data_IF_366842031687
#
_entry.id   IF_366842031687
#
_cell.length_a   1.000
_cell.length_b   1.000
_cell.length_c   1.000
_cell.angle_alpha   90.00
_cell.angle_beta   90.00
_cell.angle_gamma   90.00
#
_symmetry.space_group_name_H-M   'P 1'
#
loop_
_entity.id
_entity.type
_entity.pdbx_description
1 polymer ?
#
# COMPACT_ATOMS: atom_id res chain seq x y z
N UNK A 1 13.66 -15.51 -3.57
CA UNK A 1 13.64 -14.63 -2.52
C UNK A 1 12.59 -13.58 -2.65
N UNK A 2 11.09 -13.49 -2.25
CA UNK A 2 10.41 -12.65 -3.00
C UNK A 2 10.42 -11.33 -2.51
N UNK A 3 11.12 -10.05 -3.15
CA UNK A 3 11.43 -8.80 -2.16
C UNK A 3 10.27 -8.16 -2.28
N UNK A 4 9.86 -7.94 -0.78
CA UNK A 4 8.79 -6.98 -0.21
C UNK A 4 9.09 -5.84 -0.36
N UNK A 5 7.88 -5.10 -0.95
CA UNK A 5 7.92 -3.26 -1.38
C UNK A 5 6.96 -3.08 -0.82
N UNK A 6 7.21 -1.64 0.05
CA UNK A 6 6.24 -0.31 0.63
C UNK A 6 5.47 -0.16 0.15
N UNK A 7 4.48 -0.06 -0.24
CA UNK A 7 3.35 0.68 -1.39
C UNK A 7 2.37 1.29 -0.76
N UNK A 8 1.82 2.57 -0.85
CA UNK A 8 0.94 3.34 -0.23
C UNK A 8 -0.36 3.10 -1.26
N UNK A 9 -1.67 2.59 -0.91
CA UNK A 9 -2.65 2.68 -0.98
C UNK A 9 -3.30 4.28 -1.43
N UNK A 10 -3.70 4.08 -2.44
CA UNK A 10 -4.88 5.12 -3.28
C UNK A 10 -6.18 5.27 -2.77
N UNK A 11 -6.51 3.95 -2.73
CA UNK A 11 -7.90 3.25 -2.39
C UNK A 11 -8.02 2.51 -1.28
N UNK A 12 -8.81 2.62 -0.63
CA UNK A 12 -8.82 1.31 0.62
C UNK A 12 -9.27 0.07 -0.17
N UNK A 13 -8.13 -0.66 0.40
CA UNK A 13 -7.81 -2.57 0.02
C UNK A 13 -7.70 -2.76 1.28
N UNK A 14 -8.05 -4.14 1.07
CA UNK A 14 -7.80 -5.30 2.17
C UNK A 14 -6.64 -6.47 1.58
N UNK A 15 -5.77 -6.46 2.60
CA UNK A 15 -4.62 -7.17 2.35
C UNK A 15 -4.12 -8.16 3.26
N UNK A 16 -3.87 -9.50 3.27
CA UNK A 16 -3.63 -9.59 3.93
C UNK A 16 -4.85 -10.15 5.35
N UNK A 17 -5.55 -10.23 4.76
CA UNK A 17 -7.07 -10.29 5.86
C UNK A 17 -7.61 -9.05 6.96
N UNK A 18 -6.60 -8.04 6.46
CA UNK A 18 -6.77 -6.71 7.23
C UNK A 18 -6.83 -5.74 5.63
N UNK A 19 -8.15 -5.15 6.52
CA UNK A 19 -8.81 -3.82 5.83
C UNK A 19 -7.63 -2.39 6.19
N UNK A 20 -7.00 -2.06 4.95
CA UNK A 20 -6.59 -0.86 4.80
C UNK A 20 -6.87 0.39 4.44
N UNK A 21 -7.23 1.54 5.02
CA UNK A 21 -7.23 2.52 4.22
C UNK A 21 -6.79 3.32 3.21
N UNK A 22 -7.24 4.38 2.47
CA UNK A 22 -6.64 5.08 1.03
C UNK A 22 -5.37 5.98 2.16
N UNK A 23 -4.54 6.02 1.78
CA UNK A 23 -3.44 6.80 2.54
C UNK A 23 -2.72 5.78 2.95
N UNK A 24 -2.55 4.48 3.32
CA UNK A 24 -2.11 3.37 4.34
C UNK A 24 -1.37 2.52 3.32
N UNK A 25 -0.12 2.15 3.89
CA UNK A 25 1.22 1.66 3.82
C UNK A 25 1.13 0.03 4.19
N UNK A 26 1.15 -0.77 2.84
CA UNK A 26 1.17 -1.95 2.97
C UNK A 26 2.81 -2.06 2.30
N UNK A 27 3.33 -3.60 2.69
CA UNK A 27 4.63 -4.46 2.23
C UNK A 27 4.07 -5.60 1.14
N UNK A 28 3.82 -5.25 0.12
CA UNK A 28 3.67 -6.20 -1.00
C UNK A 28 4.65 -6.94 -2.06
N UNK A 29 4.80 -7.86 -2.43
CA UNK A 29 5.52 -8.08 -3.63
C UNK A 29 5.50 -7.33 -4.28
N UNK A 30 6.72 -7.19 -5.92
CA UNK A 30 6.93 -6.94 -7.01
C UNK A 30 5.73 -6.89 -7.73
N UNK A 31 5.24 -8.61 -7.99
CA UNK A 31 3.85 -8.61 -8.75
C UNK A 31 3.01 -7.95 -8.59
N UNK A 32 2.73 -8.12 -6.92
CA UNK A 32 1.45 -7.66 -6.27
C UNK A 32 1.54 -5.82 -6.55
N UNK A 33 2.41 -5.46 -5.99
CA UNK A 33 2.73 -3.98 -6.38
C UNK A 33 2.36 -3.44 -8.30
N UNK A 34 3.29 -4.13 -9.13
CA UNK A 34 2.72 -3.81 -10.35
C UNK A 34 0.83 -4.11 -10.74
N UNK A 35 0.51 -4.98 -10.34
CA UNK A 35 -0.54 -5.63 -10.04
C UNK A 35 -1.80 -4.63 -9.24
N UNK A 36 -1.42 -3.99 -8.65
CA UNK A 36 -2.17 -2.86 -7.71
C UNK A 36 -1.65 -0.92 -8.62
N UNK A 37 -0.95 -1.46 -9.32
CA UNK A 37 -0.93 -0.11 -10.18
C UNK A 37 -0.91 -0.09 -11.40
N UNK A 38 -1.49 -1.44 -12.06
CA UNK A 38 -2.45 -1.85 -13.11
C UNK A 38 -3.63 -1.17 -13.06
N UNK A 39 -4.44 -1.72 -11.74
CA UNK A 39 -5.54 -1.44 -10.98
C UNK A 39 -6.28 0.07 -10.68
N UNK A 40 -4.69 1.19 -10.59
CA UNK A 40 -4.43 2.05 -10.00
C UNK A 40 -5.02 2.22 -8.34
N UNK A 41 -4.96 1.42 -7.89
CA UNK A 41 -5.12 1.03 -6.24
C UNK A 41 -4.01 1.79 -5.44
N UNK A 42 -2.22 2.28 -6.18
CA UNK A 42 -1.52 2.25 -5.43
C UNK A 42 -1.20 3.24 -6.62
N UNK A 43 0.11 4.89 -6.42
CA UNK A 43 0.69 4.97 -7.22
C UNK A 43 1.81 4.62 -7.29
N UNK A 44 2.57 5.16 -8.76
CA UNK A 44 4.23 4.71 -9.04
C UNK A 44 4.71 5.52 -7.90
N UNK A 45 4.86 6.19 -6.83
CA UNK A 45 5.37 6.81 -5.95
C UNK A 45 6.65 5.76 -5.25
N UNK A 46 7.84 6.39 -5.56
CA UNK A 46 8.58 5.36 -5.53
C UNK A 46 8.46 4.57 -3.71
N UNK A 47 9.24 3.71 -3.48
CA UNK A 47 9.22 2.98 -2.57
C UNK A 47 9.56 3.84 -1.57
N UNK A 48 8.92 4.06 -0.44
CA UNK A 48 8.95 5.52 0.65
C UNK A 48 9.41 4.98 1.98
N UNK A 49 10.77 4.73 1.67
CA UNK A 49 11.43 4.87 2.96
C UNK A 49 10.94 5.81 3.96
N UNK A 50 10.01 5.56 4.85
CA UNK A 50 10.24 6.21 6.50
C UNK A 50 9.96 7.90 6.47
N UNK A 51 8.52 7.86 6.94
CA UNK A 51 8.21 8.83 7.97
C UNK A 51 7.02 8.61 8.56
N UNK A 52 6.57 8.25 9.87
CA UNK A 52 5.51 8.71 10.32
C UNK A 52 4.09 8.35 10.05
N UNK A 53 3.24 7.54 11.18
CA UNK A 53 1.83 7.12 10.70
C UNK A 53 1.11 8.62 11.60
N UNK A 54 0.08 9.50 10.80
CA UNK A 54 -0.60 10.31 10.91
C UNK A 54 -2.17 9.94 10.17
N UNK A 55 -2.71 9.10 11.71
CA UNK A 55 -3.86 9.23 11.93
C UNK A 55 -5.33 9.02 10.66
N UNK A 56 -6.61 9.05 10.87
CA UNK A 56 -7.94 9.17 10.24
C UNK A 56 -8.32 7.93 9.76
N UNK A 57 -9.56 7.27 10.09
CA UNK A 57 -10.80 7.84 11.37
C UNK A 57 -11.15 7.12 12.13
N UNK A 58 -11.87 6.90 13.24
CA UNK A 58 -12.88 6.52 13.71
C UNK A 58 -14.33 6.89 13.20
N UNK A 59 -15.04 5.27 13.14
CA UNK A 59 -16.51 6.08 13.23
C UNK A 59 -16.86 4.27 14.59
#
# INVERSE_FOLDING_TARGET
MSKTIKVTLLKAHKHAGKDYKAGAKIDVTEPTRDWLLGLGVIEAAAPAVEDKPKTGGEK
#
